data_IF_647301143359
#
_entry.id   IF_647301143359
#
_cell.length_a   1.000
_cell.length_b   1.000
_cell.length_c   1.000
_cell.angle_alpha   90.00
_cell.angle_beta   90.00
_cell.angle_gamma   90.00
#
_symmetry.space_group_name_H-M   'P 1'
#
loop_
_entity.id
_entity.type
_entity.pdbx_description
1 polymer ?
#
# COMPACT_ATOMS: atom_id res chain seq x y z
N UNK A 1 -52.78 41.82 2.90
CA UNK A 1 -52.33 40.35 3.53
C UNK A 1 -51.61 39.99 2.57
N UNK A 2 -49.64 39.76 2.71
CA UNK A 2 -48.82 39.44 1.63
C UNK A 2 -48.88 38.31 1.75
N UNK A 3 -48.88 36.96 0.93
CA UNK A 3 -48.39 35.67 1.33
C UNK A 3 -47.03 35.02 0.94
N UNK A 4 -46.35 34.73 1.92
CA UNK A 4 -45.12 34.54 2.06
C UNK A 4 -45.11 32.93 1.56
N UNK A 5 -44.42 32.90 0.44
CA UNK A 5 -43.88 31.70 -0.34
C UNK A 5 -42.66 31.72 0.09
N UNK A 6 -42.56 29.88 0.92
CA UNK A 6 -41.47 29.20 1.03
C UNK A 6 -41.05 28.65 0.16
N UNK A 7 -40.34 28.59 -0.37
CA UNK A 7 -39.22 28.03 -1.67
C UNK A 7 -38.60 27.48 -0.68
N UNK A 8 -39.01 25.69 -1.63
CA UNK A 8 -38.43 24.49 -0.87
C UNK A 8 -37.41 24.37 -1.84
N UNK A 9 -36.05 24.96 -1.23
CA UNK A 9 -35.02 24.28 -1.69
C UNK A 9 -34.55 22.77 -1.98
N UNK A 10 -34.61 22.27 -2.67
CA UNK A 10 -34.53 20.73 -3.33
C UNK A 10 -32.92 20.83 -3.63
N UNK A 11 -32.36 20.23 -2.27
CA UNK A 11 -30.43 19.87 -2.70
C UNK A 11 -30.68 18.86 -3.60
N UNK A 12 -29.65 19.61 -4.75
CA UNK A 12 -29.80 18.40 -5.25
C UNK A 12 -28.09 17.99 -5.31
N UNK A 13 -28.57 16.50 -4.50
CA UNK A 13 -27.59 15.54 -3.63
C UNK A 13 -26.26 15.40 -5.47
N UNK A 14 -25.30 15.89 -5.98
CA UNK A 14 -24.94 15.69 -7.11
C UNK A 14 -24.76 13.85 -6.86
N UNK A 15 -25.30 13.01 -7.19
CA UNK A 15 -24.61 11.73 -7.36
C UNK A 15 -23.88 11.73 -8.12
N UNK A 16 -22.51 11.39 -7.40
CA UNK A 16 -20.85 11.42 -8.10
C UNK A 16 -21.94 9.86 -9.40
N UNK A 17 -21.06 9.80 -10.53
CA UNK A 17 -21.39 8.81 -11.59
C UNK A 17 -20.40 7.75 -11.14
N UNK A 18 -20.28 7.19 -10.00
CA UNK A 18 -18.99 6.43 -9.54
C UNK A 18 -18.77 5.20 -10.88
N UNK A 19 -17.44 5.24 -11.05
CA UNK A 19 -16.90 4.05 -12.25
C UNK A 19 -17.57 3.35 -11.06
N UNK A 20 -17.45 1.99 -11.82
CA UNK A 20 -17.97 0.76 -10.97
C UNK A 20 -16.47 0.11 -10.47
N UNK A 21 -16.89 -0.27 -9.01
CA UNK A 21 -15.53 -0.67 -8.01
C UNK A 21 -15.43 -2.12 -8.64
N UNK A 22 -13.63 -2.27 -8.66
CA UNK A 22 -12.78 -2.51 -9.36
C UNK A 22 -12.13 -4.37 -8.39
N UNK A 23 -12.30 -5.16 -9.09
CA UNK A 23 -12.16 -6.54 -7.89
C UNK A 23 -10.42 -6.33 -8.01
N UNK A 24 -10.05 -6.62 -6.93
CA UNK A 24 -9.07 -6.82 -6.51
C UNK A 24 -8.35 -8.09 -5.71
N UNK A 25 -7.10 -8.52 -5.41
CA UNK A 25 -6.48 -9.77 -4.68
C UNK A 25 -5.59 -8.83 -3.34
N UNK A 26 -5.63 -10.08 -2.43
CA UNK A 26 -4.46 -9.45 -1.60
C UNK A 26 -3.26 -10.01 -2.13
N UNK A 27 -2.41 -9.13 -2.96
CA UNK A 27 -0.61 -9.61 -3.17
C UNK A 27 -0.23 -9.91 -2.50
N UNK A 28 -0.11 -9.83 -0.94
CA UNK A 28 0.62 -9.91 0.25
C UNK A 28 0.87 -8.74 1.39
N UNK A 29 1.58 -9.11 2.69
CA UNK A 29 1.55 -8.11 3.66
C UNK A 29 2.65 -7.67 3.78
N UNK A 30 3.31 -6.16 3.65
CA UNK A 30 4.42 -5.75 4.04
C UNK A 30 4.90 -5.11 5.17
N UNK A 31 5.78 -4.77 5.59
CA UNK A 31 5.93 -3.27 6.14
C UNK A 31 6.91 -2.00 5.66
N UNK A 32 5.94 -0.95 6.46
CA UNK A 32 6.29 -0.13 6.07
C UNK A 32 7.91 0.17 6.35
N UNK A 33 8.57 0.63 5.63
CA UNK A 33 10.26 0.41 6.23
C UNK A 33 10.78 1.82 6.73
N UNK A 34 9.76 2.61 7.10
CA UNK A 34 10.10 3.60 7.82
C UNK A 34 9.23 3.91 9.30
N UNK A 35 8.12 3.17 9.39
CA UNK A 35 7.55 3.47 10.65
C UNK A 35 7.59 2.03 11.27
N UNK A 36 8.02 0.78 10.35
CA UNK A 36 7.43 -0.38 10.49
C UNK A 36 5.84 -0.94 10.80
N UNK A 37 4.93 -0.12 10.20
CA UNK A 37 3.59 -0.61 10.17
C UNK A 37 3.18 -1.14 9.35
N UNK A 38 2.38 -2.83 9.53
CA UNK A 38 2.20 -3.14 8.20
C UNK A 38 0.65 -2.40 7.30
N UNK A 39 1.52 -3.17 6.63
CA UNK A 39 0.40 -2.79 4.90
C UNK A 39 0.45 -3.82 4.24
N UNK A 40 -0.98 -3.79 4.31
CA UNK A 40 -1.74 -5.11 3.25
C UNK A 40 -1.63 -4.10 1.68
N UNK A 41 -1.72 -5.13 0.85
CA UNK A 41 -1.59 -4.97 -0.47
C UNK A 41 -2.44 -5.28 -1.49
N UNK A 42 -2.98 -4.46 -1.73
CA UNK A 42 -4.35 -4.98 -2.74
C UNK A 42 -4.05 -4.98 -4.37
N UNK A 43 -4.21 -5.39 -4.73
CA UNK A 43 -3.58 -5.58 -6.20
C UNK A 43 -4.95 -5.89 -7.33
N UNK A 44 -5.17 -5.30 -8.60
CA UNK A 44 -6.19 -5.46 -9.56
C UNK A 44 -6.50 -6.49 -9.64
N UNK A 45 -7.67 -7.07 -10.38
CA UNK A 45 -7.47 -8.90 -10.69
C UNK A 45 -8.09 -9.03 -12.10
N UNK A 46 -7.15 -7.70 -13.12
CA UNK A 46 -7.11 -7.75 -14.53
C UNK A 46 -6.60 -8.57 -15.47
N UNK A 47 -5.36 -9.11 -14.98
CA UNK A 47 -4.99 -10.44 -15.54
C UNK A 47 -3.11 -9.23 -16.17
N UNK A 48 -2.87 -8.20 -15.66
CA UNK A 48 -1.99 -7.13 -16.21
C UNK A 48 -0.92 -7.41 -15.59
N UNK A 49 -0.11 -7.56 -15.99
CA UNK A 49 1.49 -8.23 -15.19
C UNK A 49 1.88 -7.05 -15.09
N UNK A 50 3.17 -7.07 -14.19
CA UNK A 50 4.35 -5.72 -14.15
C UNK A 50 3.91 -4.25 -13.50
N UNK A 51 4.24 -3.49 -14.41
CA UNK A 51 4.48 -2.30 -13.99
C UNK A 51 3.08 -1.39 -14.04
N UNK A 52 2.03 -1.81 -14.74
CA UNK A 52 0.75 -1.47 -15.62
C UNK A 52 -0.40 -2.22 -14.62
N UNK A 53 0.50 -2.84 -13.41
CA UNK A 53 -1.23 -3.27 -12.81
C UNK A 53 -1.27 -1.99 -11.37
N UNK A 54 -2.40 -2.12 -11.62
CA UNK A 54 -2.81 -0.84 -10.78
C UNK A 54 -2.51 -1.29 -9.19
N UNK A 55 -2.11 -1.01 -7.91
CA UNK A 55 -2.06 -1.20 -6.46
C UNK A 55 -2.90 -0.31 -5.73
N UNK A 56 -3.28 -0.80 -4.44
CA UNK A 56 -3.84 -0.17 -3.34
C UNK A 56 -3.06 -0.38 -2.20
N UNK A 57 -1.95 0.00 -1.41
CA UNK A 57 -1.40 0.13 -0.22
C UNK A 57 -2.32 0.38 0.94
N UNK A 58 -2.97 -0.26 1.66
CA UNK A 58 -3.51 0.53 3.30
C UNK A 58 -2.51 0.04 4.61
N UNK A 59 -2.52 0.60 5.19
CA UNK A 59 -2.19 0.55 6.55
C UNK A 59 -2.86 0.33 7.69
N UNK A 60 -2.25 -0.51 8.53
CA UNK A 60 -3.17 -1.92 9.27
C UNK A 60 -2.66 -1.65 10.76
N UNK A 61 -2.84 -2.01 11.48
CA UNK A 61 -2.62 -2.39 12.75
C UNK A 61 -1.89 -3.80 12.74
N UNK A 62 -0.80 -3.90 13.93
CA UNK A 62 -0.18 -5.54 13.67
C UNK A 62 -1.08 -6.49 14.08
N UNK A 63 -2.31 -6.55 15.00
CA UNK A 63 -3.03 -7.77 15.06
C UNK A 63 -4.03 -7.43 14.01
N UNK A 64 -4.58 -6.86 13.17
CA UNK A 64 -5.39 -6.80 11.72
C UNK A 64 -4.31 -7.67 11.05
N UNK A 65 -3.31 -7.17 10.70
CA UNK A 65 -2.17 -7.74 9.69
C UNK A 65 -2.11 -9.22 10.45
N UNK A 66 -1.89 -9.77 11.28
CA UNK A 66 -1.81 -11.08 12.00
C UNK A 66 -2.76 -11.85 11.68
N UNK A 67 -4.17 -11.19 11.81
CA UNK A 67 -4.99 -11.89 11.56
C UNK A 67 -5.38 -12.16 9.96
N UNK A 68 -4.85 -11.43 9.14
CA UNK A 68 -5.08 -11.54 7.32
C UNK A 68 -3.91 -12.97 7.40
N UNK A 69 -2.36 -12.79 7.69
CA UNK A 69 -1.30 -13.61 7.75
C UNK A 69 -1.75 -15.10 8.36
N UNK A 70 -2.70 -15.04 9.01
CA UNK A 70 -3.08 -16.08 9.22
C UNK A 70 -3.65 -16.92 8.70
N UNK A 71 -4.76 -16.27 7.92
CA UNK A 71 -5.56 -16.86 6.85
C UNK A 71 -5.42 -16.78 5.63
N UNK A 72 -4.30 -16.15 4.99
CA UNK A 72 -3.30 -16.02 3.83
C UNK A 72 -2.33 -17.58 4.17
N UNK A 73 -2.35 -18.08 5.16
CA UNK A 73 -0.71 -18.90 4.97
C UNK A 73 -0.83 -19.45 6.51
N UNK A 74 -1.82 -19.71 7.62
CA UNK A 74 -1.54 -19.91 8.74
C UNK A 74 -2.12 -21.33 9.09
N UNK A 75 -1.54 -22.55 9.96
CA UNK A 75 -2.96 -23.46 9.98
C UNK A 75 -3.69 -22.84 10.81
N UNK A 76 -5.19 -23.58 11.02
CA UNK A 76 -6.47 -23.08 11.92
C UNK A 76 -5.82 -23.16 13.11
N UNK A 77 -6.11 -21.71 13.86
CA UNK A 77 -5.91 -21.77 15.07
C UNK A 77 -7.20 -22.42 16.21
N UNK A 78 -6.61 -23.42 17.28
CA UNK A 78 -7.34 -24.04 17.96
C UNK A 78 -8.71 -23.81 18.22
N UNK A 79 -8.80 -22.56 18.68
CA UNK A 79 -10.05 -22.18 18.89
C UNK A 79 -10.21 -20.64 17.88
N UNK A 80 -11.53 -20.66 17.68
CA UNK A 80 -11.84 -19.46 16.57
C UNK A 80 -11.49 -17.86 17.19
N UNK A 81 -10.94 -17.71 16.55
CA UNK A 81 -10.72 -15.69 16.40
C UNK A 81 -11.64 -14.80 16.04
N UNK A 82 -11.52 -13.71 16.17
CA UNK A 82 -12.90 -12.51 15.92
C UNK A 82 -13.65 -12.96 15.02
N UNK A 83 -12.56 -12.85 13.61
CA UNK A 83 -13.14 -12.55 12.26
C UNK A 83 -13.63 -14.35 12.25
N UNK A 84 -13.28 -15.14 12.41
CA UNK A 84 -13.97 -16.91 12.44
C UNK A 84 -15.64 -16.99 13.25
N UNK A 85 -15.07 -15.93 14.50
CA UNK A 85 -16.64 -15.84 15.36
C UNK A 85 -17.64 -15.21 14.36
N UNK A 86 -17.29 -13.86 13.71
CA UNK A 86 -18.03 -12.91 12.99
C UNK A 86 -18.65 -14.18 11.58
N UNK A 87 -17.73 -14.77 11.17
CA UNK A 87 -18.22 -15.88 9.85
C UNK A 87 -19.43 -16.75 10.68
N UNK A 88 -18.82 -17.72 11.53
CA UNK A 88 -19.48 -18.06 12.20
C UNK A 88 -21.28 -17.88 12.59
N UNK A 89 -20.96 -16.72 13.45
CA UNK A 89 -22.07 -16.08 13.76
C UNK A 89 -23.32 -15.37 12.54
N UNK A 90 -22.50 -14.54 11.28
CA UNK A 90 -23.05 -14.69 10.28
C UNK A 90 -23.69 -15.63 9.48
N UNK A 91 -22.90 -17.02 9.48
CA UNK A 91 -23.35 -18.25 8.90
C UNK A 91 -25.05 -18.89 9.12
N UNK A 92 -24.51 -18.64 11.09
CA UNK A 92 -25.90 -19.08 11.91
C UNK A 92 -27.22 -18.32 11.89
N UNK A 93 -26.88 -16.60 11.59
CA UNK A 93 -27.86 -16.13 11.27
C UNK A 93 -28.91 -16.06 10.21
N UNK A 94 -27.93 -16.98 8.99
CA UNK A 94 -28.45 -17.89 7.40
C UNK A 94 -27.87 -16.15 6.88
N UNK A 95 -27.24 -15.54 6.88
CA UNK A 95 -25.66 -14.33 6.27
C UNK A 95 -24.88 -14.81 5.69
N UNK A 96 -24.72 -14.03 4.36
CA UNK A 96 -23.93 -14.61 3.16
C UNK A 96 -23.16 -13.29 3.46
N UNK A 97 -21.71 -13.08 3.55
CA UNK A 97 -21.13 -12.17 3.05
C UNK A 97 -20.73 -12.35 1.31
N UNK A 98 -21.12 -11.71 0.58
CA UNK A 98 -21.18 -11.59 -0.78
C UNK A 98 -19.73 -10.79 -1.48
N UNK A 99 -19.66 -9.69 -1.52
CA UNK A 99 -18.62 -8.72 -1.76
C UNK A 99 -18.04 -7.89 -0.29
N UNK A 100 -16.73 -7.16 -0.17
CA UNK A 100 -16.34 -6.09 0.60
C UNK A 100 -15.84 -5.01 -0.82
N UNK A 101 -16.29 -3.99 -0.27
CA UNK A 101 -15.76 -2.82 -1.10
C UNK A 101 -15.21 -1.65 -0.02
N UNK A 102 -13.98 -1.25 -0.72
CA UNK A 102 -12.96 -0.36 -0.17
C UNK A 102 -13.97 0.93 -0.88
N UNK A 103 -14.60 2.09 0.07
CA UNK A 103 -14.78 2.66 -0.96
C UNK A 103 -14.32 4.54 -1.18
N UNK A 104 -14.28 4.68 -0.15
CA UNK A 104 -13.21 5.57 0.28
C UNK A 104 -12.07 6.16 1.04
N UNK A 105 -11.74 7.32 0.74
CA UNK A 105 -10.56 8.01 1.48
C UNK A 105 -10.60 9.52 1.98
N UNK A 106 -10.90 9.35 3.09
CA UNK A 106 -11.13 10.76 4.28
C UNK A 106 -10.45 10.94 5.21
N UNK A 107 -9.79 12.61 5.03
CA UNK A 107 -8.63 12.63 5.99
C UNK A 107 -7.54 11.50 6.32
N UNK A 108 -7.56 10.80 5.57
CA UNK A 108 -5.92 9.33 5.92
C UNK A 108 -7.26 8.57 5.94
N UNK A 109 -8.09 8.11 6.61
CA UNK A 109 -9.15 7.27 7.12
C UNK A 109 -9.53 6.57 5.63
N UNK A 110 -9.56 5.16 5.04
CA UNK A 110 -9.93 4.14 4.44
C UNK A 110 -11.19 3.82 4.99
N UNK A 111 -12.54 4.02 4.15
CA UNK A 111 -13.85 3.04 4.60
C UNK A 111 -14.23 2.01 3.81
N UNK A 112 -14.82 1.12 4.39
CA UNK A 112 -14.89 -0.09 3.80
C UNK A 112 -16.57 -0.24 4.07
N UNK A 113 -17.05 -0.98 2.90
CA UNK A 113 -18.38 -1.71 3.31
C UNK A 113 -18.39 -3.17 3.06
N UNK A 114 -19.25 -3.84 3.75
CA UNK A 114 -19.49 -5.31 3.87
C UNK A 114 -20.93 -5.22 2.73
N UNK A 115 -21.09 -6.24 2.03
CA UNK A 115 -22.44 -6.61 1.42
C UNK A 115 -22.77 -7.82 1.46
N UNK A 116 -23.80 -7.61 2.12
CA UNK A 116 -23.92 -9.26 3.05
C UNK A 116 -25.72 -9.56 2.29
N UNK A 117 -25.69 -10.42 2.15
CA UNK A 117 -27.21 -11.11 1.80
C UNK A 117 -27.64 -12.11 3.04
N UNK A 118 -28.39 -11.41 4.00
CA UNK A 118 -29.79 -11.79 4.32
C UNK A 118 -30.39 -13.23 4.08
N UNK A 119 -31.28 -13.96 5.07
CA UNK A 119 -31.89 -14.58 5.04
C UNK A 119 -33.64 -14.29 4.68
N UNK A 120 -34.18 -14.88 3.18
CA UNK A 120 -35.21 -13.87 2.48
C UNK A 120 -34.25 -13.21 0.90
N UNK A 121 -33.12 -13.47 0.99
CA UNK A 121 -32.62 -12.73 0.10
C UNK A 121 -32.33 -11.21 0.09
N UNK A 122 -32.37 -10.64 1.00
CA UNK A 122 -32.70 -8.83 1.42
C UNK A 122 -31.04 -8.92 1.60
N UNK A 123 -30.49 -7.51 0.74
CA UNK A 123 -29.44 -6.99 0.75
C UNK A 123 -28.88 -6.37 1.81
N UNK A 124 -28.04 -6.23 2.55
CA UNK A 124 -27.46 -5.64 3.62
C UNK A 124 -26.30 -5.07 3.36
N UNK A 125 -25.66 -3.55 3.66
CA UNK A 125 -24.99 -3.22 3.75
C UNK A 125 -24.11 -2.90 5.17
N UNK A 126 -22.99 -2.83 5.89
CA UNK A 126 -22.55 -2.61 7.14
C UNK A 126 -21.05 -1.93 6.98
N UNK A 127 -21.34 -0.99 7.80
CA UNK A 127 -19.72 -0.04 7.85
C UNK A 127 -18.63 -0.81 8.38
N UNK A 128 -17.47 -0.98 7.56
CA UNK A 128 -16.40 -1.79 8.46
C UNK A 128 -14.79 -1.19 8.35
N UNK A 129 -14.09 -1.31 8.97
CA UNK A 129 -12.15 -1.30 8.81
C UNK A 129 -11.83 -1.41 7.56
N UNK A 130 -11.43 -1.20 6.81
CA UNK A 130 -10.74 -2.17 5.44
C UNK A 130 -10.32 -3.44 5.81
N UNK A 131 -9.23 -3.47 7.19
CA UNK A 131 -8.83 -4.61 7.69
C UNK A 131 -9.50 -5.66 8.15
N UNK A 132 -10.84 -5.46 8.64
CA UNK A 132 -11.43 -6.46 9.31
C UNK A 132 -12.56 -7.09 7.92
N UNK A 133 -12.95 -5.98 6.98
CA UNK A 133 -13.28 -6.02 5.68
C UNK A 133 -12.92 -7.57 4.83
N UNK A 134 -11.41 -7.09 4.68
CA UNK A 134 -10.11 -7.93 3.81
C UNK A 134 -10.25 -9.28 4.79
N UNK A 135 -10.16 -9.26 5.65
CA UNK A 135 -9.71 -10.84 6.78
C UNK A 135 -10.66 -11.38 7.05
N UNK A 136 -12.19 -10.81 6.76
CA UNK A 136 -13.49 -11.38 6.89
C UNK A 136 -13.84 -12.08 5.60
N UNK A 137 -13.70 -11.20 4.44
CA UNK A 137 -13.65 -11.32 3.05
C UNK A 137 -13.01 -12.49 2.49
N UNK A 138 -11.31 -12.82 2.92
CA UNK A 138 -10.10 -13.76 2.79
C UNK A 138 -11.20 -15.19 3.37
N UNK A 139 -11.49 -15.05 4.68
CA UNK A 139 -12.23 -16.60 5.11
C UNK A 139 -13.22 -16.93 4.51
N UNK A 140 -14.33 -16.06 4.14
CA UNK A 140 -15.07 -16.73 3.29
C UNK A 140 -15.33 -16.76 1.97
N UNK A 141 -14.02 -16.37 1.21
CA UNK A 141 -14.15 -16.29 -0.02
C UNK A 141 -14.45 -15.41 -0.37
N UNK A 142 -15.15 -14.55 -0.07
CA UNK A 142 -15.77 -13.15 -0.44
C UNK A 142 -15.07 -12.48 -1.57
N UNK A 143 -15.61 -11.65 -2.66
CA UNK A 143 -14.78 -11.01 -3.65
C UNK A 143 -14.69 -9.54 -3.20
N UNK A 144 -13.13 -9.03 -3.26
CA UNK A 144 -12.74 -7.51 -2.76
C UNK A 144 -12.99 -6.70 -3.86
N UNK A 145 -13.39 -5.39 -3.48
CA UNK A 145 -13.58 -4.72 -4.47
C UNK A 145 -12.90 -3.35 -3.89
N UNK A 146 -12.23 -2.22 -4.57
CA UNK A 146 -11.94 -0.91 -4.31
C UNK A 146 -12.46 -0.32 -5.82
N UNK A 147 -12.98 1.00 -4.91
CA UNK A 147 -13.67 2.34 -5.94
C UNK A 147 -12.64 2.76 -6.32
N UNK A 148 -12.53 2.85 -7.94
CA UNK A 148 -11.78 3.01 -9.20
C UNK A 148 -10.72 4.04 -8.95
N UNK A 149 -11.51 5.24 -8.33
CA UNK A 149 -10.50 6.45 -8.35
C UNK A 149 -9.46 6.36 -6.96
N UNK A 150 -9.46 5.35 -6.29
CA UNK A 150 -8.69 5.07 -4.95
C UNK A 150 -7.55 4.03 -5.51
N UNK A 151 -7.58 3.26 -7.11
CA UNK A 151 -6.62 2.52 -7.36
C UNK A 151 -5.60 3.35 -8.04
N UNK A 152 -4.58 3.87 -8.15
CA UNK A 152 -3.62 4.54 -8.84
C UNK A 152 -3.95 6.03 -8.91
N UNK A 153 -4.49 6.41 -7.67
CA UNK A 153 -4.79 7.84 -7.52
C UNK A 153 -3.98 8.72 -6.85
N UNK A 154 -3.51 9.67 -7.33
CA UNK A 154 -2.25 10.49 -7.08
C UNK A 154 -2.45 11.30 -5.83
N UNK A 155 -2.14 10.61 -4.50
CA UNK A 155 -2.38 10.77 -3.05
C UNK A 155 -2.38 9.93 -2.56
N UNK A 156 -2.73 8.46 -2.93
CA UNK A 156 -2.19 6.99 -2.48
C UNK A 156 -0.94 6.98 -2.60
N UNK A 157 0.01 7.02 -1.66
CA UNK A 157 1.53 6.93 -2.23
C UNK A 157 1.70 5.16 -2.67
N UNK A 158 1.73 5.29 -3.91
CA UNK A 158 1.92 3.98 -4.33
C UNK A 158 3.42 3.42 -3.15
N UNK A 159 3.36 2.29 -2.64
CA UNK A 159 4.24 1.80 -1.10
C UNK A 159 5.82 1.88 -2.96
N UNK A 160 6.94 2.01 -2.69
CA UNK A 160 7.95 2.42 -3.09
C UNK A 160 8.34 0.68 -3.53
N UNK A 161 8.56 0.47 -4.60
CA UNK A 161 8.94 -0.80 -4.29
C UNK A 161 10.18 -1.27 -4.27
N UNK A 162 10.40 -1.82 -3.50
CA UNK A 162 12.25 -1.79 -3.00
C UNK A 162 13.07 -2.65 -4.10
N UNK A 163 13.93 -2.09 -4.33
CA UNK A 163 14.85 -2.25 -5.32
C UNK A 163 16.24 -2.96 -4.65
N UNK A 164 16.56 -4.33 -4.77
CA UNK A 164 17.90 -4.77 -4.51
C UNK A 164 18.87 -4.87 -5.10
N UNK A 165 19.98 -3.41 -5.12
CA UNK A 165 21.37 -3.53 -5.66
C UNK A 165 22.43 -3.34 -4.44
N UNK A 166 23.18 -4.25 -5.26
CA UNK A 166 24.77 -4.40 -4.42
C UNK A 166 24.40 -4.64 -2.89
N UNK A 167 23.57 -5.27 -2.62
CA UNK A 167 23.04 -5.61 -0.99
C UNK A 167 22.31 -4.59 -0.44
N UNK A 168 22.17 -3.84 -1.13
CA UNK A 168 21.57 -2.38 -0.43
C UNK A 168 19.56 -2.85 -0.87
N UNK A 169 18.78 -2.73 -0.12
CA UNK A 169 17.28 -2.56 -0.53
C UNK A 169 17.10 -0.73 -0.15
N UNK A 170 16.83 -0.64 -1.59
CA UNK A 170 16.45 0.84 -2.17
C UNK A 170 15.27 1.30 -2.70
N UNK A 171 14.75 1.99 -2.36
CA UNK A 171 13.11 2.73 -2.96
C UNK A 171 13.25 4.05 -3.62
N UNK A 172 11.86 4.21 -3.71
CA UNK A 172 11.65 5.59 -4.19
C UNK A 172 11.11 6.63 -2.83
N UNK A 173 11.86 7.90 -2.88
CA UNK A 173 11.20 8.82 -1.98
C UNK A 173 9.78 9.18 -1.98
N UNK A 174 8.75 9.14 -1.15
CA UNK A 174 7.36 9.24 -1.23
C UNK A 174 7.78 10.72 -0.77
N UNK A 175 6.26 12.12 -0.66
CA UNK A 175 6.45 13.11 -0.43
C UNK A 175 6.60 13.00 1.32
N UNK A 176 6.14 12.15 2.24
CA UNK A 176 6.00 11.77 3.49
C UNK A 176 7.75 11.93 3.88
N UNK A 177 8.27 10.87 3.18
CA UNK A 177 9.41 10.45 3.17
C UNK A 177 10.83 11.69 3.09
N UNK A 178 10.55 12.61 1.96
CA UNK A 178 11.00 13.79 1.30
C UNK A 178 11.29 14.61 2.32
N UNK A 179 10.04 14.86 3.51
CA UNK A 179 9.48 15.90 3.93
C UNK A 179 10.31 15.63 5.96
N UNK A 180 9.59 13.83 6.19
CA UNK A 180 11.15 13.53 7.07
C UNK A 180 12.58 13.38 6.99
N UNK A 181 13.11 13.31 5.82
CA UNK A 181 14.22 13.77 5.82
C UNK A 181 14.88 14.87 5.02
N UNK A 182 14.15 16.01 5.19
CA UNK A 182 14.75 17.48 4.39
C UNK A 182 14.95 16.92 3.60
N UNK A 183 14.76 16.45 2.17
CA UNK A 183 15.01 16.44 0.80
C UNK A 183 13.99 17.05 0.04
N UNK A 184 14.27 17.25 -1.23
CA UNK A 184 13.61 17.12 -2.04
C UNK A 184 13.09 15.74 -2.67
N UNK A 185 11.87 15.60 -2.57
CA UNK A 185 11.18 14.54 -3.28
C UNK A 185 11.90 13.78 -4.46
N UNK A 186 12.66 14.57 -5.35
CA UNK A 186 13.33 14.34 -6.71
C UNK A 186 14.90 14.29 -6.55
N UNK A 187 15.34 14.03 -5.36
CA UNK A 187 16.02 14.51 -4.93
C UNK A 187 17.17 12.97 -4.49
N UNK A 188 16.78 11.97 -4.77
CA UNK A 188 17.35 10.57 -4.79
C UNK A 188 16.47 9.25 -4.09
N UNK A 189 17.67 8.42 -4.27
CA UNK A 189 16.46 7.18 -3.57
C UNK A 189 17.10 6.56 -2.16
N UNK A 190 16.14 6.29 -1.47
CA UNK A 190 16.09 5.99 -0.19
C UNK A 190 16.41 4.56 0.27
N UNK A 191 17.99 4.62 0.94
CA UNK A 191 18.56 3.14 1.35
C UNK A 191 17.43 2.50 2.05
N UNK A 192 16.23 1.76 2.24
CA UNK A 192 15.93 1.23 3.38
C UNK A 192 16.31 -0.10 3.98
N UNK A 193 17.30 -0.74 3.60
CA UNK A 193 18.08 -1.79 3.83
C UNK A 193 19.42 -2.12 3.76
N UNK A 194 20.08 -2.69 4.72
CA UNK A 194 21.75 -3.10 4.20
C UNK A 194 22.01 -4.35 4.44
N UNK A 195 22.06 -4.98 3.57
CA UNK A 195 22.55 -6.20 3.78
C UNK A 195 24.55 -6.70 4.68
N UNK A 196 24.09 -7.78 5.57
CA UNK A 196 25.23 -7.66 6.56
C UNK A 196 26.53 -8.04 5.69
N UNK A 197 26.41 -8.34 4.19
CA UNK A 197 27.49 -8.82 3.49
C UNK A 197 27.37 -8.31 2.47
N UNK A 198 26.87 -6.61 2.25
CA UNK A 198 26.64 -5.36 1.58
C UNK A 198 28.26 -5.37 1.10
N UNK A 199 28.44 -5.30 -0.41
CA UNK A 199 30.00 -4.38 -0.79
C UNK A 199 29.47 -3.28 -0.05
N UNK A 200 28.72 -1.97 -0.37
CA UNK A 200 28.55 -0.70 0.27
C UNK A 200 27.99 -0.52 1.84
N UNK A 201 28.85 -1.18 2.73
CA UNK A 201 28.57 -1.43 4.45
C UNK A 201 29.01 -0.38 5.04
N UNK A 202 29.61 0.82 4.12
CA UNK A 202 29.53 2.65 4.92
C UNK A 202 28.27 2.88 4.79
N UNK A 203 27.00 2.55 4.04
CA UNK A 203 26.20 2.89 4.04
C UNK A 203 25.44 2.51 4.93
N UNK A 204 24.16 3.34 5.57
CA UNK A 204 23.36 2.94 6.29
C UNK A 204 22.06 3.37 6.00
N UNK A 205 20.63 2.15 6.70
CA UNK A 205 19.39 2.64 6.63
C UNK A 205 19.15 4.25 7.05
N UNK A 206 18.61 4.58 5.83
CA UNK A 206 18.10 6.24 5.97
C UNK A 206 18.74 7.33 5.31
N UNK A 207 19.59 6.21 4.73
CA UNK A 207 20.99 7.38 3.90
C UNK A 207 20.03 7.37 2.43
N UNK A 208 20.04 8.55 1.21
CA UNK A 208 19.56 8.72 0.56
C UNK A 208 20.35 9.19 -0.43
N UNK A 209 20.55 8.17 -1.48
CA UNK A 209 21.80 8.23 -2.61
C UNK A 209 21.57 9.47 -3.61
N UNK A 210 22.21 9.86 -3.87
CA UNK A 210 21.61 11.33 -4.67
C UNK A 210 22.27 11.37 -6.20
N UNK A 211 23.56 10.51 -6.22
CA UNK A 211 24.24 10.57 -7.52
C UNK A 211 24.97 9.01 -7.51
N UNK A 212 25.26 8.62 -8.84
CA UNK A 212 26.37 7.47 -9.00
C UNK A 212 26.96 8.33 -10.06
N UNK A 213 28.60 8.02 -9.63
CA UNK A 213 29.69 8.48 -10.35
C UNK A 213 29.27 9.82 -10.61
N UNK A 214 28.80 10.48 -9.73
CA UNK A 214 28.11 12.43 -10.34
C UNK A 214 27.37 12.31 -11.01
N UNK A 215 27.03 11.54 -11.56
CA UNK A 215 25.19 11.84 -12.32
C UNK A 215 24.28 11.63 -11.18
N UNK A 216 23.11 12.30 -10.94
CA UNK A 216 22.46 12.70 -10.14
C UNK A 216 21.17 11.10 -10.67
N UNK A 217 20.70 10.89 -9.16
CA UNK A 217 19.73 9.80 -9.41
C UNK A 217 18.58 10.27 -9.18
N UNK A 218 17.26 10.12 -9.83
CA UNK A 218 15.53 10.69 -9.46
C UNK A 218 14.90 9.79 -8.71
N UNK A 219 15.02 8.44 -9.40
CA UNK A 219 14.40 7.48 -8.79
C UNK A 219 15.37 5.63 -9.13
N UNK A 220 14.99 4.73 -8.37
CA UNK A 220 15.19 3.39 -8.03
C UNK A 220 15.66 2.79 -9.76
N UNK A 221 14.68 3.11 -10.64
CA UNK A 221 14.86 3.12 -12.23
C UNK A 221 16.06 3.57 -12.63
N UNK A 222 16.19 4.96 -12.50
CA UNK A 222 17.39 5.91 -13.05
C UNK A 222 18.41 4.98 -11.96
N UNK A 223 18.70 4.62 -10.96
CA UNK A 223 19.64 4.19 -10.16
C UNK A 223 20.14 2.72 -10.70
N UNK A 224 19.36 1.93 -11.32
CA UNK A 224 19.28 0.35 -12.11
C UNK A 224 19.68 1.03 -12.79
N UNK A 225 19.35 1.60 -13.95
CA UNK A 225 19.81 2.10 -15.47
C UNK A 225 21.58 2.71 -15.18
N UNK A 226 21.37 3.74 -14.48
CA UNK A 226 23.37 3.74 -13.81
C UNK A 226 24.08 2.99 -14.03
N UNK A 227 23.48 1.55 -12.81
CA UNK A 227 24.20 0.64 -12.51
C UNK A 227 24.20 -0.44 -13.85
N UNK A 228 23.06 -0.51 -14.87
CA UNK A 228 23.53 -1.17 -15.46
C UNK A 228 24.35 -0.82 -16.47
N UNK A 229 24.31 0.27 -16.73
CA UNK A 229 25.62 1.32 -17.71
C UNK A 229 26.87 1.01 -17.45
N UNK A 230 27.40 0.79 -15.92
CA UNK A 230 28.91 0.34 -15.93
C UNK A 230 29.30 -0.62 -16.13
N UNK A 231 30.77 -0.31 -16.25
CA UNK A 231 31.19 -1.90 -16.52
C UNK A 231 31.63 -2.09 -15.19
N UNK A 232 31.58 -3.80 -14.99
CA UNK A 232 31.19 -4.66 -13.92
C UNK A 232 32.82 -4.30 -12.76
N UNK A 233 33.83 -4.29 -13.49
CA UNK A 233 35.18 -3.89 -12.94
C UNK A 233 35.75 -2.62 -12.00
N UNK A 234 34.53 -1.48 -12.61
CA UNK A 234 34.85 0.19 -12.13
C UNK A 234 34.45 0.02 -10.55
N UNK A 235 34.96 0.60 -9.84
CA UNK A 235 34.76 0.65 -8.09
C UNK A 235 33.71 1.99 -8.43
N UNK A 236 32.47 1.99 -7.98
CA UNK A 236 31.22 2.60 -7.64
C UNK A 236 31.49 3.83 -6.30
N UNK A 237 31.04 4.70 -7.20
CA UNK A 237 31.28 5.89 -6.19
C UNK A 237 29.57 6.51 -6.43
N UNK A 238 29.21 6.35 -4.64
CA UNK A 238 27.84 7.08 -4.80
C UNK A 238 27.86 8.52 -3.80
N UNK A 239 27.32 9.52 -4.09
CA UNK A 239 26.75 10.53 -3.30
C UNK A 239 25.58 10.45 -2.97
N UNK A 240 25.74 10.48 -1.21
CA UNK A 240 25.12 10.16 -0.03
C UNK A 240 24.69 11.03 0.72
N UNK A 241 23.24 11.62 1.15
CA UNK A 241 23.05 12.31 2.38
C UNK A 241 22.63 11.26 3.33
N UNK A 242 23.17 11.86 4.89
CA UNK A 242 22.95 11.35 5.75
C UNK A 242 22.27 12.65 6.70
N UNK A 243 20.95 12.46 6.68
CA UNK A 243 20.14 13.64 7.39
C UNK A 243 20.93 15.10 6.55
N UNK A 244 21.48 15.89 7.46
CA UNK A 244 22.50 16.93 6.79
C UNK A 244 23.69 16.87 6.22
N UNK A 245 24.31 15.91 6.55
CA UNK A 245 25.65 15.80 6.04
C UNK A 245 25.78 14.92 4.70
N UNK A 246 26.80 15.66 4.02
CA UNK A 246 27.31 14.65 2.56
C UNK A 246 28.17 14.05 2.58
N UNK A 247 28.11 13.01 2.03
CA UNK A 247 29.09 11.79 2.10
C UNK A 247 29.59 11.12 1.00
N UNK A 248 30.63 10.85 0.83
CA UNK A 248 31.10 9.89 -0.92
C UNK A 248 31.54 8.57 0.28
N UNK A 249 30.95 7.40 -0.99
CA UNK A 249 30.79 6.13 -0.83
C UNK A 249 31.16 5.47 -1.52
N UNK A 250 32.54 4.58 -1.71
CA UNK A 250 33.25 3.88 -2.85
C UNK A 250 33.35 2.56 -1.81
N UNK A 251 33.12 1.63 -3.34
CA UNK A 251 32.99 0.27 -3.16
C UNK A 251 33.17 -0.56 -4.63
N UNK A 252 33.69 -1.58 -4.54
CA UNK A 252 33.78 -2.91 -5.95
C UNK A 252 32.25 -2.99 -5.85
N UNK A 253 31.87 -3.23 -7.63
CA UNK A 253 30.85 -3.91 -7.30
C UNK A 253 31.45 -5.85 -7.63
N UNK A 254 30.45 -6.27 -6.97
CA UNK A 254 30.87 -7.78 -7.03
C UNK A 254 29.90 -8.31 -7.57
#
# INVERSE_FOLDING_TARGET
MRGLRLGVGMLLVAASVGSKPVEVEVAGLGLDTLTGTPVVRLVEKDGRTGAERRELPIWIGPAEAQAIVMEMQGPPPPRPLTHDLMQQLMERLGGKLREVVIEDLRQGTYYATLRVQAPGGKALTVDARPSDAIALALRVHARILVAEGLLGASGVPALPRPARLWGLTVQDLTPEMAAFFDVDRRDGVLVSDVALAAPARALARGDVITAVDGEPVHSVTDLRARAAARAAADPIRLSVRRGRARLEVHFAAE
#
